data_IF_074039547225
#
_entry.id   IF_074039547225
#
_cell.length_a   1.000
_cell.length_b   1.000
_cell.length_c   1.000
_cell.angle_alpha   90.00
_cell.angle_beta   90.00
_cell.angle_gamma   90.00
#
_symmetry.space_group_name_H-M   'P 1'
#
loop_
_entity.id
_entity.type
_entity.pdbx_description
1 polymer ?
#
# COMPACT_ATOMS: atom_id res chain seq x y z
N UNK A 1 39.72 15.95 -37.58
CA UNK A 1 40.44 16.16 -36.65
C UNK A 1 40.16 16.24 -35.27
N UNK A 2 39.65 14.93 -34.62
CA UNK A 2 39.26 14.56 -33.07
C UNK A 2 40.71 14.79 -32.47
N UNK A 3 40.81 15.53 -31.62
CA UNK A 3 41.79 15.80 -30.81
C UNK A 3 41.31 14.47 -29.23
N UNK A 4 42.45 13.60 -29.27
CA UNK A 4 41.46 12.36 -28.40
C UNK A 4 42.93 13.28 -26.96
N UNK A 5 42.05 13.72 -26.38
CA UNK A 5 42.57 14.28 -24.81
C UNK A 5 43.14 13.00 -23.67
N UNK A 6 44.32 12.63 -24.47
CA UNK A 6 45.04 11.90 -23.52
C UNK A 6 45.08 12.29 -21.82
N UNK A 7 43.83 11.50 -21.12
CA UNK A 7 43.78 11.39 -19.33
C UNK A 7 45.34 11.39 -19.01
N UNK A 8 46.06 11.95 -19.09
CA UNK A 8 47.23 11.65 -18.18
C UNK A 8 47.33 11.47 -16.66
N UNK A 9 46.97 10.29 -16.44
CA UNK A 9 46.80 10.54 -14.55
C UNK A 9 48.15 10.08 -14.01
N UNK A 10 48.38 11.08 -13.61
CA UNK A 10 49.50 11.35 -12.62
C UNK A 10 49.95 10.42 -11.60
N UNK A 11 49.56 9.08 -11.63
CA UNK A 11 49.04 8.25 -10.98
C UNK A 11 49.76 7.18 -9.90
N UNK A 12 51.36 7.10 -11.20
CA UNK A 12 52.33 6.45 -10.72
C UNK A 12 53.23 6.51 -9.78
N UNK A 13 53.38 8.11 -8.53
CA UNK A 13 53.92 8.13 -7.63
C UNK A 13 53.14 8.02 -6.37
N UNK A 14 51.81 8.42 -7.09
CA UNK A 14 50.78 8.02 -5.09
C UNK A 14 50.65 6.43 -5.34
N UNK A 15 50.63 5.55 -6.64
CA UNK A 15 50.20 4.04 -6.49
C UNK A 15 51.83 3.72 -5.89
N UNK A 16 52.73 3.99 -6.26
CA UNK A 16 53.73 3.48 -5.77
C UNK A 16 54.14 4.07 -4.65
N UNK A 17 53.88 5.60 -4.12
CA UNK A 17 53.87 5.82 -2.55
C UNK A 17 52.84 4.61 -1.75
N UNK A 18 52.02 4.53 -1.97
CA UNK A 18 50.80 3.97 -1.12
C UNK A 18 51.25 2.33 -1.10
N UNK A 19 51.49 1.79 -2.01
CA UNK A 19 52.47 0.53 -1.89
C UNK A 19 53.55 -0.01 -1.58
N UNK A 20 54.64 1.34 -1.10
CA UNK A 20 55.46 1.94 0.26
C UNK A 20 54.54 1.88 1.85
N UNK A 21 53.93 2.69 1.77
CA UNK A 21 53.49 2.66 2.92
C UNK A 21 52.46 1.74 3.45
N UNK A 22 51.70 0.74 2.61
CA UNK A 22 50.96 -0.12 2.92
C UNK A 22 51.66 -1.51 2.90
N UNK A 23 52.39 -1.75 1.74
CA UNK A 23 53.17 -3.00 1.66
C UNK A 23 52.23 -3.88 0.93
N UNK A 24 50.70 -3.24 0.29
CA UNK A 24 49.72 -3.87 0.10
C UNK A 24 49.43 -3.30 -1.85
N UNK A 25 49.12 -3.91 -2.80
CA UNK A 25 48.56 -3.17 -4.22
C UNK A 25 47.57 -3.04 -3.73
N UNK A 26 47.24 -1.89 -4.58
CA UNK A 26 45.70 -0.86 -4.42
C UNK A 26 44.35 -2.33 -4.91
N UNK A 27 45.19 -3.11 -5.88
CA UNK A 27 43.89 -3.83 -6.17
C UNK A 27 43.94 -5.28 -5.21
N UNK A 28 44.82 -5.70 -4.69
CA UNK A 28 44.93 -6.70 -3.47
C UNK A 28 44.22 -5.89 -1.91
N UNK A 29 44.34 -4.72 -2.19
CA UNK A 29 43.23 -4.51 -0.71
C UNK A 29 42.01 -3.60 -0.59
N UNK A 30 41.78 -3.57 -2.45
CA UNK A 30 40.38 -3.90 -2.90
C UNK A 30 39.85 -5.01 -2.98
N UNK A 31 40.47 -5.98 -3.88
CA UNK A 31 39.77 -7.11 -3.24
C UNK A 31 39.70 -7.77 -1.92
N UNK A 32 40.52 -7.24 -0.96
CA UNK A 32 40.59 -8.09 0.73
C UNK A 32 39.53 -7.29 1.29
N UNK A 33 39.00 -6.26 0.73
CA UNK A 33 37.55 -5.39 1.39
C UNK A 33 36.92 -5.30 1.08
N UNK A 34 36.66 -5.28 -0.46
CA UNK A 34 35.61 -5.49 -0.87
C UNK A 34 35.31 -7.20 -1.37
N UNK A 35 34.35 -7.78 -0.71
CA UNK A 35 33.73 -9.18 -0.67
C UNK A 35 33.45 -9.45 -2.48
N UNK A 36 34.03 -10.26 -3.20
CA UNK A 36 33.31 -10.98 -4.01
C UNK A 36 31.39 -11.05 -4.13
N UNK A 37 31.19 -11.42 -2.98
CA UNK A 37 30.08 -11.67 -2.76
C UNK A 37 28.89 -10.63 -2.37
N UNK A 38 28.29 -10.60 -2.71
CA UNK A 38 27.01 -9.03 -2.54
C UNK A 38 26.22 -9.81 -1.69
N UNK A 39 25.79 -9.39 0.06
CA UNK A 39 25.55 -9.37 1.20
C UNK A 39 23.31 -9.70 0.62
N UNK A 40 23.05 -11.06 0.87
CA UNK A 40 21.34 -10.38 1.30
C UNK A 40 21.36 -9.18 1.96
N UNK A 41 20.20 -8.60 0.88
CA UNK A 41 19.71 -7.65 1.04
C UNK A 41 18.77 -7.20 2.54
N UNK A 42 18.34 -8.82 2.27
CA UNK A 42 17.45 -9.21 3.84
C UNK A 42 18.42 -8.76 5.58
N UNK A 43 19.42 -9.27 4.62
CA UNK A 43 20.43 -9.43 6.15
C UNK A 43 21.28 -8.26 6.19
N UNK A 44 21.37 -7.41 5.55
CA UNK A 44 21.74 -6.08 5.56
C UNK A 44 20.49 -5.13 6.44
N UNK A 45 19.27 -5.09 6.40
CA UNK A 45 18.10 -3.92 6.38
C UNK A 45 18.37 -3.99 7.46
N UNK A 46 18.67 -4.61 9.08
CA UNK A 46 18.96 -4.27 10.42
C UNK A 46 20.03 -3.56 10.58
N UNK A 47 20.85 -4.75 9.65
CA UNK A 47 22.88 -3.53 10.65
C UNK A 47 22.86 -2.20 9.29
N UNK A 48 22.23 -1.80 8.70
CA UNK A 48 22.38 -0.69 7.57
C UNK A 48 21.58 0.29 7.26
N UNK A 49 20.21 -0.55 7.44
CA UNK A 49 18.86 0.56 7.58
C UNK A 49 18.16 0.59 8.70
N UNK A 50 18.52 -0.02 10.26
CA UNK A 50 18.65 -0.14 11.62
C UNK A 50 17.14 -0.38 11.97
N UNK A 51 16.31 -0.65 11.03
CA UNK A 51 15.69 -1.76 11.00
C UNK A 51 14.91 -2.56 10.55
N UNK A 52 13.85 -3.98 10.59
CA UNK A 52 13.53 -4.76 9.62
C UNK A 52 12.67 -3.90 9.29
N UNK A 53 12.58 -3.31 7.94
CA UNK A 53 11.60 -2.60 7.18
C UNK A 53 10.81 -3.63 6.31
N UNK A 54 10.06 -4.14 6.92
CA UNK A 54 8.74 -5.31 6.10
C UNK A 54 7.83 -4.82 6.33
N UNK A 55 6.49 -5.25 5.80
CA UNK A 55 5.39 -5.61 5.90
C UNK A 55 4.83 -6.03 4.76
N UNK A 56 5.35 -6.86 4.10
CA UNK A 56 4.38 -7.49 2.89
C UNK A 56 3.31 -9.03 3.62
N UNK A 57 2.82 -8.42 4.59
CA UNK A 57 1.39 -9.30 4.80
C UNK A 57 0.33 -8.32 5.50
N UNK A 58 -0.72 -8.77 5.72
CA UNK A 58 -1.66 -7.74 6.01
C UNK A 58 -2.26 -8.37 7.38
N UNK A 59 -1.57 -9.86 8.00
CA UNK A 59 -1.94 -10.21 9.15
C UNK A 59 -0.71 -9.93 10.63
N UNK A 60 -0.06 -9.95 9.86
CA UNK A 60 1.29 -9.97 11.24
C UNK A 60 1.29 -8.75 11.79
N UNK A 61 2.01 -8.67 13.12
CA UNK A 61 1.17 -7.71 13.89
C UNK A 61 1.74 -6.34 13.64
N UNK A 62 0.94 -5.10 13.40
CA UNK A 62 1.13 -3.82 12.72
C UNK A 62 2.19 -3.36 13.84
N UNK A 63 3.64 -2.83 13.22
CA UNK A 63 4.22 -1.95 14.45
C UNK A 63 4.55 -0.33 14.22
N UNK A 64 4.21 -0.47 12.29
CA UNK A 64 4.46 1.37 12.02
C UNK A 64 3.25 1.43 11.02
N UNK A 65 2.90 2.57 11.25
CA UNK A 65 2.06 2.84 10.22
C UNK A 65 2.35 4.23 9.60
N UNK A 66 1.88 4.57 8.40
CA UNK A 66 1.95 6.18 7.92
C UNK A 66 0.57 6.57 7.71
N UNK A 67 0.26 7.20 8.36
CA UNK A 67 -0.77 8.19 8.24
C UNK A 67 -0.79 10.27 7.76
N UNK A 68 -1.83 10.51 6.81
CA UNK A 68 -1.64 11.64 6.68
C UNK A 68 -2.41 12.94 7.26
N UNK A 69 -2.20 13.46 8.13
CA UNK A 69 -3.28 14.54 8.50
C UNK A 69 -3.64 15.81 7.35
N UNK A 70 -5.12 15.34 7.15
CA UNK A 70 -5.10 16.39 6.29
C UNK A 70 -5.16 17.86 6.83
N UNK A 71 -4.73 19.07 5.79
CA UNK A 71 -4.15 19.80 5.71
C UNK A 71 -4.65 21.12 4.59
N UNK A 72 -3.80 22.21 4.29
CA UNK A 72 -4.32 22.90 3.10
C UNK A 72 -4.82 22.46 1.42
N UNK A 73 -4.49 21.39 1.70
CA UNK A 73 -4.51 20.69 0.05
C UNK A 73 -6.16 20.86 -0.08
N UNK A 74 -7.38 20.50 1.26
CA UNK A 74 -8.37 19.93 1.65
C UNK A 74 -9.38 21.73 1.16
N UNK A 75 -8.28 22.48 0.75
CA UNK A 75 -9.14 24.31 0.79
C UNK A 75 -9.30 23.58 -0.78
N UNK A 76 -8.96 22.95 -1.87
CA UNK A 76 -8.54 23.09 -2.84
C UNK A 76 -10.18 22.36 -3.27
N UNK A 77 -10.82 21.57 -2.55
CA UNK A 77 -11.88 20.96 -2.99
C UNK A 77 -13.52 22.18 -3.03
N UNK A 78 -13.68 21.46 -4.14
CA UNK A 78 -14.93 22.76 -5.33
C UNK A 78 -14.29 23.49 -6.06
N UNK A 79 -13.35 23.51 -6.22
CA UNK A 79 -12.26 24.73 -7.33
C UNK A 79 -11.87 23.68 -8.15
N UNK A 80 -11.85 24.22 -9.69
CA UNK A 80 -11.60 23.77 -10.57
C UNK A 80 -10.26 23.66 -10.33
N UNK A 81 -9.63 22.07 -11.21
CA UNK A 81 -7.86 22.06 -10.97
C UNK A 81 -7.73 22.66 -12.38
N UNK A 82 -6.51 22.58 -12.15
CA UNK A 82 -5.92 23.42 -13.78
C UNK A 82 -5.39 22.60 -14.75
N UNK A 83 -5.27 21.22 -14.71
CA UNK A 83 -5.47 20.20 -15.25
C UNK A 83 -5.39 18.49 -15.29
N UNK A 84 -6.32 17.53 -15.44
CA UNK A 84 -7.31 18.21 -16.47
C UNK A 84 -8.23 19.04 -16.17
N UNK A 85 -8.76 19.91 -16.58
CA UNK A 85 -9.91 20.99 -16.36
C UNK A 85 -11.27 20.07 -15.90
N UNK A 86 -11.88 20.15 -14.89
CA UNK A 86 -12.76 19.51 -14.48
C UNK A 86 -13.99 20.07 -13.79
N UNK A 87 -15.07 19.68 -13.34
CA UNK A 87 -16.09 20.18 -12.90
C UNK A 87 -15.74 20.58 -11.54
N UNK A 88 -16.20 21.57 -10.86
CA UNK A 88 -15.98 21.62 -9.37
C UNK A 88 -16.75 20.82 -8.30
N UNK A 89 -17.63 20.40 -8.63
CA UNK A 89 -18.61 19.80 -8.09
C UNK A 89 -17.68 18.45 -7.37
N UNK A 90 -18.54 18.38 -5.60
CA UNK A 90 -18.13 17.54 -5.18
C UNK A 90 -17.99 15.99 -5.87
N UNK A 91 -18.75 16.03 -6.66
CA UNK A 91 -19.02 14.80 -7.38
C UNK A 91 -17.51 13.88 -7.70
N UNK A 92 -17.09 15.08 -8.35
CA UNK A 92 -15.57 15.78 -9.30
C UNK A 92 -14.56 15.41 -8.33
N UNK A 93 -14.59 15.03 -6.94
CA UNK A 93 -13.65 15.35 -6.04
C UNK A 93 -14.13 13.75 -5.03
N UNK A 94 -15.16 13.23 -5.65
CA UNK A 94 -15.36 11.79 -5.16
C UNK A 94 -15.59 11.94 -3.37
N UNK A 95 -16.76 13.44 -3.39
CA UNK A 95 -17.08 13.45 -2.34
C UNK A 95 -18.82 13.50 -1.94
N UNK A 96 -19.61 12.87 -1.11
CA UNK A 96 -20.75 13.10 -1.12
C UNK A 96 -21.39 14.59 -0.48
N UNK A 97 -19.86 15.32 0.54
CA UNK A 97 -20.03 16.69 0.79
C UNK A 97 -18.99 16.95 1.63
N UNK A 98 -18.56 17.59 1.55
CA UNK A 98 -17.20 18.60 2.46
C UNK A 98 -17.46 18.57 3.56
N UNK A 99 -16.66 17.84 4.03
CA UNK A 99 -16.76 17.66 5.67
C UNK A 99 -15.73 18.93 6.17
N UNK A 100 -15.96 19.38 7.41
CA UNK A 100 -15.08 20.04 7.76
C UNK A 100 -13.94 19.85 8.36
N UNK A 101 -12.80 21.06 7.80
CA UNK A 101 -11.33 20.86 8.03
C UNK A 101 -10.56 20.28 9.15
N UNK A 102 -11.31 21.20 10.71
CA UNK A 102 -11.10 20.70 11.86
C UNK A 102 -11.47 19.55 12.46
N UNK A 103 -12.86 19.00 11.65
CA UNK A 103 -13.58 17.85 12.29
C UNK A 103 -12.59 16.75 11.28
N UNK A 104 -12.42 16.93 10.57
CA UNK A 104 -11.13 16.01 10.08
C UNK A 104 -9.82 15.87 10.43
N UNK A 105 -8.80 16.99 10.66
CA UNK A 105 -7.74 16.85 11.82
C UNK A 105 -8.54 16.08 13.11
N UNK A 106 -9.48 16.23 13.58
CA UNK A 106 -9.71 15.70 15.31
C UNK A 106 -10.01 14.23 15.10
N UNK A 107 -10.68 13.47 13.83
CA UNK A 107 -11.03 12.56 13.24
C UNK A 107 -9.45 11.71 13.05
N UNK A 108 -8.48 12.41 12.55
CA UNK A 108 -7.29 11.78 12.67
C UNK A 108 -6.33 12.02 13.28
N UNK A 109 -6.54 12.60 14.07
CA UNK A 109 -6.08 12.27 15.76
C UNK A 109 -6.55 11.37 16.65
N UNK A 110 -7.73 11.08 16.41
CA UNK A 110 -8.42 9.56 16.68
C UNK A 110 -7.79 8.74 16.63
N UNK A 111 -7.96 9.08 15.03
CA UNK A 111 -7.10 7.45 14.04
C UNK A 111 -5.58 7.18 14.54
N UNK A 112 -4.79 8.81 14.79
CA UNK A 112 -3.76 8.22 15.53
C UNK A 112 -3.46 7.93 16.79
N UNK A 113 -4.21 8.26 17.53
CA UNK A 113 -4.39 8.28 18.81
C UNK A 113 -4.32 6.52 18.75
N UNK A 114 -5.51 5.81 18.38
CA UNK A 114 -5.90 4.35 18.32
C UNK A 114 -4.71 3.36 18.42
N UNK A 115 -3.70 4.23 17.41
CA UNK A 115 -2.59 2.89 16.23
C UNK A 115 -2.05 3.59 17.84
N UNK A 116 -1.89 4.16 18.32
CA UNK A 116 -0.72 4.74 19.42
C UNK A 116 -0.85 3.43 21.11
N UNK A 117 -2.19 3.94 20.84
CA UNK A 117 -2.75 3.16 21.92
C UNK A 117 -2.61 1.35 21.68
N UNK A 118 -2.41 0.98 20.82
CA UNK A 118 -2.16 -0.37 20.13
C UNK A 118 -0.86 -0.82 20.42
N UNK A 119 -0.43 0.50 20.41
CA UNK A 119 1.64 -0.14 20.75
C UNK A 119 1.74 -0.02 18.71
N UNK A 120 1.25 0.83 17.73
CA UNK A 120 1.85 0.79 16.80
C UNK A 120 2.23 2.26 16.55
N UNK A 121 3.53 2.18 16.48
CA UNK A 121 4.30 3.60 15.92
C UNK A 121 4.02 4.11 14.83
N UNK A 122 3.36 5.46 14.71
CA UNK A 122 2.56 6.49 14.16
C UNK A 122 3.33 7.31 13.20
N UNK A 123 3.54 7.21 12.15
CA UNK A 123 4.40 7.90 10.64
C UNK A 123 3.32 8.93 10.19
N UNK A 124 3.70 10.20 10.36
CA UNK A 124 2.69 11.54 9.93
C UNK A 124 3.45 11.84 8.64
N UNK A 125 2.80 11.44 7.30
CA UNK A 125 3.38 12.05 6.10
C UNK A 125 3.44 13.15 5.64
N UNK A 126 4.43 14.09 5.61
CA UNK A 126 4.66 15.22 5.54
C UNK A 126 3.79 16.08 4.35
N UNK A 127 3.25 17.49 4.55
CA UNK A 127 2.69 17.85 3.47
C UNK A 127 3.11 18.45 2.18
N UNK A 128 2.69 18.36 0.91
CA UNK A 128 3.40 19.10 -0.23
C UNK A 128 3.62 20.55 0.50
N UNK A 129 5.07 20.63 -0.19
CA UNK A 129 5.72 22.34 0.22
C UNK A 129 4.89 23.11 -0.80
N UNK A 130 4.64 22.54 -2.45
CA UNK A 130 4.34 23.40 -3.47
C UNK A 130 3.38 23.26 -3.87
N UNK A 131 2.11 24.18 -2.79
CA UNK A 131 0.87 24.24 -2.61
C UNK A 131 0.16 24.03 -3.99
N UNK A 132 -0.48 22.43 -3.98
CA UNK A 132 -0.83 22.42 -5.09
C UNK A 132 -2.74 22.30 -5.10
N UNK A 133 -3.03 22.60 -6.07
CA UNK A 133 -4.74 22.55 -6.22
C UNK A 133 -5.10 20.68 -6.01
N UNK A 134 -4.40 19.63 -5.84
CA UNK A 134 -4.15 18.36 -5.92
C UNK A 134 -3.68 17.88 -4.47
N UNK A 135 -4.15 16.39 -4.35
CA UNK A 135 -3.92 15.92 -3.05
C UNK A 135 -4.94 15.99 -1.81
N UNK A 136 -6.07 16.28 -2.27
CA UNK A 136 -7.24 16.00 -1.49
C UNK A 136 -7.90 15.11 -0.80
N UNK A 137 -7.22 13.79 -1.26
CA UNK A 137 -7.20 12.09 -0.98
C UNK A 137 -6.17 11.97 -0.36
N UNK A 138 -5.23 12.79 -0.29
CA UNK A 138 -4.11 12.27 0.98
C UNK A 138 -3.65 11.60 2.09
N UNK A 139 -4.84 11.88 2.46
CA UNK A 139 -5.20 10.61 4.11
C UNK A 139 -5.23 9.33 3.63
N UNK A 140 -5.51 8.67 1.91
CA UNK A 140 -5.33 7.35 2.47
C UNK A 140 -3.96 6.94 1.46
N UNK A 141 -3.23 7.07 2.78
CA UNK A 141 -1.77 6.87 2.35
C UNK A 141 -1.45 5.19 2.03
N UNK A 142 -1.93 3.98 2.08
CA UNK A 142 -1.82 2.87 1.81
C UNK A 142 -1.87 3.21 0.61
N UNK A 143 -2.86 3.79 -0.25
CA UNK A 143 -2.98 3.79 -1.75
C UNK A 143 -1.72 4.36 -2.52
N UNK A 144 -0.64 4.97 -1.75
CA UNK A 144 0.74 5.75 -2.42
C UNK A 144 1.87 5.13 -2.11
N UNK A 145 1.59 4.62 -1.28
CA UNK A 145 3.19 3.61 -1.07
C UNK A 145 2.12 2.05 -0.53
N UNK A 146 3.22 0.88 -1.03
CA UNK A 146 2.73 -0.65 -0.83
C UNK A 146 3.94 -0.74 -0.32
N UNK A 147 3.43 -1.92 0.73
CA UNK A 147 5.02 -2.89 1.27
C UNK A 147 5.34 -3.51 0.04
N UNK A 148 7.06 -4.09 0.18
CA UNK A 148 7.15 -5.53 -0.65
C UNK A 148 8.24 -5.84 0.33
N UNK A 149 8.48 -7.10 0.22
CA UNK A 149 9.18 -8.00 1.27
C UNK A 149 10.42 -6.73 1.98
N UNK A 150 11.29 -6.27 1.34
CA UNK A 150 11.91 -5.04 2.23
C UNK A 150 11.60 -3.76 1.46
N UNK A 151 11.32 -2.87 2.71
CA UNK A 151 11.09 -1.50 2.56
C UNK A 151 9.78 -1.49 1.47
N UNK A 152 9.68 0.08 0.75
CA UNK A 152 7.97 0.49 0.39
C UNK A 152 8.52 0.69 -0.83
N UNK A 153 7.35 0.48 -1.98
CA UNK A 153 7.04 0.28 -3.26
C UNK A 153 6.50 2.08 -3.60
N UNK A 154 7.08 2.97 -3.70
CA UNK A 154 5.86 4.11 -4.45
C UNK A 154 4.79 3.38 -5.63
N UNK A 155 3.92 4.03 -5.73
CA UNK A 155 3.07 3.67 -6.14
C UNK A 155 2.24 5.31 -6.71
N UNK A 156 1.57 4.14 -8.77
CA UNK A 156 1.17 5.90 -9.48
C UNK A 156 0.05 5.97 -9.36
N UNK A 157 -0.24 7.01 -8.80
CA UNK A 157 -2.23 7.36 -8.60
C UNK A 157 -2.31 7.86 -9.94
N UNK A 158 -3.71 7.33 -10.30
CA UNK A 158 -4.38 6.99 -11.15
C UNK A 158 -5.90 8.43 -11.34
N UNK A 159 -5.56 9.06 -10.09
CA UNK A 159 -6.78 10.22 -9.87
C UNK A 159 -6.07 11.55 -10.09
N UNK A 160 -6.45 12.55 -11.18
CA UNK A 160 -6.36 13.51 -10.96
C UNK A 160 -6.05 14.11 -9.80
N UNK A 161 -7.20 14.11 -8.46
CA UNK A 161 -7.28 14.76 -7.46
C UNK A 161 -6.17 14.21 -6.05
N UNK A 162 -5.31 13.12 -6.62
CA UNK A 162 -4.63 12.50 -6.35
C UNK A 162 -3.05 12.55 -6.52
N UNK A 163 -2.95 13.23 -7.99
CA UNK A 163 -1.78 13.52 -8.40
C UNK A 163 -0.38 14.05 -7.21
N UNK A 164 0.70 13.51 -7.84
CA UNK A 164 1.71 14.36 -6.70
C UNK A 164 1.85 13.92 -5.22
N UNK A 165 0.88 12.78 -5.03
CA UNK A 165 1.11 12.42 -3.62
C UNK A 165 2.43 11.51 -3.29
N UNK A 166 3.23 11.07 -4.64
CA UNK A 166 4.34 10.46 -4.49
C UNK A 166 5.43 10.89 -3.77
N UNK A 167 5.54 11.73 -4.13
CA UNK A 167 7.42 12.72 -3.70
C UNK A 167 6.94 13.29 -2.44
N UNK A 168 6.29 13.61 -1.68
CA UNK A 168 6.12 14.09 -0.19
C UNK A 168 5.97 12.41 0.43
N UNK A 169 5.72 11.36 0.05
CA UNK A 169 5.43 10.27 0.75
C UNK A 169 6.84 9.63 0.78
N UNK A 170 7.44 10.02 -0.52
CA UNK A 170 9.22 9.54 -0.95
C UNK A 170 9.66 10.22 0.02
N UNK A 171 9.64 11.99 0.40
CA UNK A 171 10.87 12.33 1.37
C UNK A 171 10.14 11.33 2.85
N UNK A 172 9.32 11.64 3.39
CA UNK A 172 8.80 11.42 4.34
C UNK A 172 9.55 9.98 4.71
N UNK A 173 9.60 8.69 3.90
CA UNK A 173 9.95 7.61 4.24
C UNK A 173 11.49 7.96 4.44
N UNK A 174 12.01 8.53 3.32
CA UNK A 174 13.96 8.37 3.10
C UNK A 174 14.13 9.36 4.57
N UNK A 175 13.31 10.62 5.53
CA UNK A 175 13.99 10.88 5.99
C UNK A 175 13.93 10.07 7.45
N UNK A 176 12.90 9.19 7.27
CA UNK A 176 13.33 7.92 8.70
C UNK A 176 13.95 6.74 8.54
N UNK A 177 14.58 6.85 7.33
CA UNK A 177 15.62 5.67 6.55
C UNK A 177 15.01 4.59 6.19
N UNK A 178 13.64 4.22 5.86
CA UNK A 178 12.64 3.73 5.56
C UNK A 178 12.82 3.11 3.75
N UNK A 179 13.84 2.23 3.31
CA UNK A 179 14.07 2.24 1.85
C UNK A 179 13.05 2.05 1.04
N UNK A 180 12.87 3.20 -0.05
CA UNK A 180 12.47 3.04 -1.05
C UNK A 180 12.81 2.07 -2.66
N UNK A 181 12.05 1.06 -2.38
CA UNK A 181 13.10 -0.08 -2.97
C UNK A 181 12.32 0.42 -4.73
N UNK A 182 11.63 0.67 -4.95
CA UNK A 182 11.24 0.55 -6.75
C UNK A 182 9.97 2.44 -6.71
N UNK A 183 9.74 2.58 -7.89
CA UNK A 183 8.97 3.88 -8.11
C UNK A 183 8.00 2.73 -9.17
N UNK A 184 6.62 3.16 -9.41
CA UNK A 184 5.78 2.86 -10.57
C UNK A 184 6.02 4.08 -11.40
N UNK A 185 6.45 4.16 -12.38
CA UNK A 185 6.24 5.52 -13.53
C UNK A 185 6.10 5.07 -14.61
N UNK A 186 5.92 6.27 -15.54
CA UNK A 186 5.59 6.35 -16.92
C UNK A 186 4.32 6.05 -17.17
N UNK A 187 3.66 4.73 -18.41
CA UNK A 187 2.64 4.73 -18.19
C UNK A 187 1.99 4.11 -16.58
N UNK A 188 3.09 3.03 -15.98
CA UNK A 188 2.09 2.25 -15.22
C UNK A 188 1.32 2.72 -14.14
N UNK A 189 0.50 2.35 -13.99
CA UNK A 189 -0.76 3.02 -12.80
C UNK A 189 -0.68 1.59 -11.67
N UNK A 190 -0.33 1.77 -10.53
CA UNK A 190 -0.81 1.27 -9.67
C UNK A 190 -1.05 1.89 -8.24
N UNK A 191 -2.29 1.60 -7.85
CA UNK A 191 -2.39 2.35 -5.96
C UNK A 191 -2.78 1.22 -5.44
N UNK A 192 -2.70 1.37 -4.23
CA UNK A 192 -2.65 0.43 -3.02
C UNK A 192 -3.46 -0.66 -2.69
N UNK A 193 -4.83 -0.24 -3.11
CA UNK A 193 -6.27 -0.54 -2.96
C UNK A 193 -6.33 -1.56 -4.01
N UNK A 194 -5.83 -1.83 -5.03
CA UNK A 194 -6.08 -3.26 -6.05
C UNK A 194 -4.93 -3.97 -5.72
N UNK A 195 -3.89 -3.75 -5.00
CA UNK A 195 -2.90 -4.99 -4.50
C UNK A 195 -3.14 -5.46 -2.93
N UNK A 196 -3.24 -6.58 -3.18
CA UNK A 196 -3.42 -7.30 -1.59
C UNK A 196 -2.16 -8.32 -1.53
N UNK A 197 -0.88 -8.37 -0.18
CA UNK A 197 -0.68 -9.28 0.13
C UNK A 197 -1.59 -10.19 0.59
N UNK A 198 -1.71 -11.61 0.36
CA UNK A 198 -2.10 -12.66 0.82
C UNK A 198 -1.30 -13.39 2.00
N UNK A 199 -0.39 -13.64 2.20
CA UNK A 199 0.80 -14.10 2.91
C UNK A 199 2.14 -13.39 2.27
N UNK A 200 3.23 -13.83 3.27
CA UNK A 200 4.49 -13.08 3.01
C UNK A 200 5.21 -13.53 1.36
N UNK A 201 4.87 -14.81 0.79
CA UNK A 201 4.96 -15.10 -0.73
C UNK A 201 3.80 -15.07 -1.12
N UNK A 202 2.62 -14.49 -1.49
CA UNK A 202 1.59 -14.46 -2.32
C UNK A 202 1.22 -13.26 -2.24
N UNK A 203 1.32 -12.40 -3.64
CA UNK A 203 0.59 -11.05 -3.58
C UNK A 203 -0.04 -11.32 -4.58
N UNK A 204 -1.55 -10.27 -4.81
CA UNK A 204 -2.29 -10.21 -6.17
C UNK A 204 -2.65 -8.37 -6.12
N UNK A 205 -2.07 -8.64 -7.47
CA UNK A 205 -2.55 -7.12 -8.11
C UNK A 205 -3.77 -7.18 -9.42
N UNK A 206 -4.51 -6.77 -8.74
CA UNK A 206 -6.03 -6.34 -9.63
C UNK A 206 -5.91 -5.31 -10.57
N UNK A 207 -5.80 -5.76 -11.75
CA UNK A 207 -5.80 -4.90 -13.25
C UNK A 207 -7.34 -4.67 -13.95
N UNK A 208 -7.58 -3.74 -13.92
CA UNK A 208 -9.14 -3.29 -14.25
C UNK A 208 -8.77 -2.92 -15.65
N UNK A 209 -9.91 -3.86 -16.50
CA UNK A 209 -9.91 -3.62 -18.07
C UNK A 209 -11.15 -2.76 -18.50
N UNK A 210 -11.19 -1.86 -19.69
CA UNK A 210 -12.29 -0.90 -19.93
C UNK A 210 -12.73 -2.02 -20.37
N UNK A 211 -14.23 -2.11 -20.17
CA UNK A 211 -15.49 -3.25 -21.07
C UNK A 211 -15.73 -2.13 -22.26
N UNK A 212 -15.74 -3.11 -23.45
CA UNK A 212 -15.65 -2.44 -24.78
C UNK A 212 -17.19 -2.08 -24.80
N UNK A 213 -17.93 -1.92 -24.16
CA UNK A 213 -19.54 -1.67 -24.05
C UNK A 213 -19.97 -0.93 -23.05
N UNK A 214 -19.20 -0.40 -22.24
CA UNK A 214 -20.00 0.43 -21.04
C UNK A 214 -19.95 1.76 -21.21
N UNK A 215 -20.84 2.40 -20.81
CA UNK A 215 -20.78 4.00 -20.82
C UNK A 215 -20.43 3.97 -19.51
N UNK A 216 -19.90 3.93 -18.76
CA UNK A 216 -18.49 3.74 -17.44
C UNK A 216 -17.18 4.09 -17.69
N UNK A 217 -16.81 4.62 -17.07
CA UNK A 217 -15.20 4.29 -17.26
C UNK A 217 -14.88 3.31 -15.99
N UNK A 218 -14.14 2.27 -16.55
CA UNK A 218 -13.94 1.44 -15.66
C UNK A 218 -12.69 2.57 -14.64
N UNK A 219 -13.23 2.41 -13.43
CA UNK A 219 -12.05 3.28 -12.60
C UNK A 219 -10.85 2.24 -12.51
N UNK A 220 -9.84 3.23 -13.35
CA UNK A 220 -8.71 2.31 -13.67
C UNK A 220 -7.63 2.40 -12.65
N UNK A 221 -7.73 1.55 -11.30
CA UNK A 221 -6.10 1.87 -10.03
C UNK A 221 -5.24 0.94 -10.06
N UNK A 222 -5.25 0.07 -11.83
CA UNK A 222 -3.76 -0.36 -11.69
C UNK A 222 -4.16 -0.67 -12.99
N UNK A 223 -3.07 -0.88 -13.60
CA UNK A 223 -3.11 -1.49 -15.55
C UNK A 223 -1.84 -2.29 -15.51
N UNK A 224 -1.62 -2.95 -16.64
CA UNK A 224 -0.77 -3.84 -16.73
C UNK A 224 0.59 -3.70 -16.68
N UNK A 225 0.93 -2.55 -17.15
CA UNK A 225 2.83 -1.62 -16.91
C UNK A 225 2.92 -1.92 -15.53
N UNK A 226 1.51 -1.15 -14.56
CA UNK A 226 1.68 -0.94 -13.13
C UNK A 226 2.23 -2.44 -12.68
N UNK A 227 1.26 -3.57 -12.67
CA UNK A 227 1.27 -4.84 -12.42
C UNK A 227 3.08 -5.00 -12.99
N UNK A 228 3.46 -5.02 -14.21
CA UNK A 228 4.92 -5.54 -14.64
C UNK A 228 5.69 -4.97 -13.45
N UNK A 229 5.76 -3.53 -13.40
CA UNK A 229 6.82 -2.81 -12.93
C UNK A 229 6.88 -3.48 -11.02
N UNK A 230 5.47 -3.18 -10.68
CA UNK A 230 5.38 -3.98 -8.92
C UNK A 230 5.94 -5.28 -8.99
N UNK A 231 5.51 -6.55 -10.04
CA UNK A 231 6.08 -8.09 -10.02
C UNK A 231 7.24 -7.95 -10.20
N UNK A 232 8.25 -6.77 -11.13
CA UNK A 232 9.63 -6.85 -11.55
C UNK A 232 10.19 -6.40 -9.95
N UNK A 233 9.73 -5.45 -8.59
CA UNK A 233 10.28 -4.87 -7.89
C UNK A 233 10.47 -5.64 -6.78
N UNK A 234 9.08 -6.37 -6.93
CA UNK A 234 9.40 -7.55 -5.87
C UNK A 234 10.25 -8.95 -5.96
N UNK A 235 10.23 -9.21 -7.22
CA UNK A 235 10.70 -10.46 -7.64
C UNK A 235 12.13 -10.28 -7.83
N UNK A 236 12.71 -9.39 -7.72
CA UNK A 236 14.57 -8.52 -7.29
C UNK A 236 14.78 -8.58 -6.07
N UNK A 237 14.08 -8.52 -5.45
CA UNK A 237 13.71 -8.64 -3.51
C UNK A 237 13.87 -10.10 -2.98
N UNK A 238 12.79 -10.53 -3.61
CA UNK A 238 12.08 -12.24 -3.36
C UNK A 238 11.63 -12.48 -4.67
N UNK A 239 12.82 -13.50 -5.36
CA UNK A 239 12.16 -14.22 -6.24
C UNK A 239 11.15 -15.55 -6.52
N UNK A 240 10.81 -15.93 -4.61
CA UNK A 240 10.11 -17.11 -4.58
C UNK A 240 8.56 -16.25 -4.65
N UNK A 241 8.29 -15.03 -4.39
CA UNK A 241 7.08 -14.74 -4.53
C UNK A 241 6.60 -14.56 -5.71
N UNK A 242 4.77 -14.74 -5.65
CA UNK A 242 3.93 -15.27 -6.20
C UNK A 242 3.35 -13.66 -6.56
N UNK A 243 3.85 -13.39 -7.36
CA UNK A 243 2.75 -12.08 -8.39
C UNK A 243 2.02 -12.29 -8.91
N UNK A 244 0.45 -12.07 -8.62
CA UNK A 244 -0.41 -12.88 -9.85
C UNK A 244 -1.72 -11.45 -10.00
N UNK A 245 -1.58 -11.35 -11.33
CA UNK A 245 -2.40 -10.38 -11.72
C UNK A 245 -3.78 -11.12 -11.79
N UNK A 246 -4.58 -10.17 -11.12
CA UNK A 246 -6.15 -10.40 -11.26
C UNK A 246 -6.95 -9.86 -11.69
N UNK A 247 -7.83 -10.35 -13.22
CA UNK A 247 -8.98 -9.58 -14.11
C UNK A 247 -9.35 -8.93 -13.09
N UNK A 248 -9.45 -7.59 -12.94
CA UNK A 248 -11.00 -6.62 -12.48
C UNK A 248 -11.69 -5.85 -13.10
N UNK A 249 -12.68 -6.86 -13.45
CA UNK A 249 -14.22 -6.32 -14.16
C UNK A 249 -15.18 -5.28 -13.27
N UNK A 250 -14.29 -4.26 -13.10
CA UNK A 250 -15.27 -3.55 -12.09
C UNK A 250 -15.80 -3.92 -11.03
N UNK A 251 -15.16 -4.91 -10.37
CA UNK A 251 -15.79 -5.09 -9.01
C UNK A 251 -14.51 -5.14 -8.25
N UNK A 252 -15.13 -4.65 -7.16
CA UNK A 252 -13.97 -4.16 -5.55
C UNK A 252 -12.78 -5.74 -5.76
N UNK A 253 -12.59 -6.55 -6.55
CA UNK A 253 -11.07 -6.74 -6.70
C UNK A 253 -10.61 -8.00 -5.94
N UNK A 254 -9.63 -8.56 -6.05
CA UNK A 254 -9.26 -9.47 -5.53
C UNK A 254 -9.30 -9.74 -3.78
N UNK A 255 -8.96 -10.48 -3.41
CA UNK A 255 -9.27 -10.48 -1.55
C UNK A 255 -8.25 -9.12 -0.88
N UNK A 256 -9.21 -8.49 -1.34
CA UNK A 256 -9.18 -6.89 -0.76
C UNK A 256 -8.45 -6.83 0.76
N UNK A 257 -7.67 -6.61 1.30
CA UNK A 257 -6.90 -6.79 2.23
C UNK A 257 -7.55 -6.16 3.63
N UNK A 258 -8.61 -5.26 3.22
CA UNK A 258 -9.78 -5.35 4.28
C UNK A 258 -10.71 -6.32 4.54
N UNK A 259 -10.67 -7.45 3.98
CA UNK A 259 -11.28 -8.79 4.01
C UNK A 259 -10.61 -9.61 5.24
N UNK A 260 -9.31 -9.73 5.16
CA UNK A 260 -8.30 -10.69 5.86
C UNK A 260 -8.95 -10.23 7.51
N UNK A 261 -8.47 -11.11 8.20
CA UNK A 261 -8.77 -11.52 9.75
C UNK A 261 -7.79 -12.13 10.07
N UNK A 262 -7.14 -13.31 9.63
CA UNK A 262 -6.40 -13.71 10.22
C UNK A 262 -5.37 -14.35 8.66
N UNK A 263 -4.07 -15.27 8.73
CA UNK A 263 -3.51 -15.65 7.93
C UNK A 263 -4.46 -17.23 6.96
N UNK A 264 -4.62 -16.92 5.90
CA UNK A 264 -5.22 -17.50 4.91
C UNK A 264 -6.97 -17.35 5.01
N UNK A 265 -7.45 -16.60 6.35
CA UNK A 265 -8.91 -16.26 6.27
C UNK A 265 -9.71 -14.70 5.83
N UNK A 266 -10.90 -14.77 5.47
CA UNK A 266 -11.64 -13.76 5.09
C UNK A 266 -12.46 -13.75 5.50
N UNK A 267 -13.10 -12.36 5.48
CA UNK A 267 -14.39 -12.35 5.58
C UNK A 267 -14.99 -12.21 4.18
N UNK A 268 -15.26 -12.65 3.37
CA UNK A 268 -15.98 -12.75 1.83
C UNK A 268 -16.77 -13.79 1.25
N UNK A 269 -17.80 -13.16 0.51
CA UNK A 269 -18.33 -14.25 -0.25
C UNK A 269 -17.04 -14.54 -1.56
N UNK A 270 -17.32 -15.83 -1.69
CA UNK A 270 -16.33 -16.22 -3.09
C UNK A 270 -16.41 -15.74 -4.18
N UNK A 271 -18.14 -15.57 -4.26
CA UNK A 271 -18.74 -15.41 -5.35
C UNK A 271 -18.29 -13.95 -5.98
N UNK A 272 -17.98 -13.08 -5.10
CA UNK A 272 -17.15 -11.69 -5.36
C UNK A 272 -16.52 -11.59 -6.10
N UNK A 273 -15.33 -13.30 -6.43
CA UNK A 273 -13.73 -12.69 -6.75
C UNK A 273 -13.61 -13.57 -8.34
N UNK A 274 -13.13 -13.32 -8.65
CA UNK A 274 -12.56 -14.40 -9.66
C UNK A 274 -12.51 -15.72 -9.56
N UNK A 275 -13.05 -16.95 -10.22
CA UNK A 275 -13.35 -18.45 -9.58
C UNK A 275 -12.27 -18.87 -9.89
N UNK A 276 -11.33 -18.65 -10.83
CA UNK A 276 -9.47 -18.95 -10.72
C UNK A 276 -8.96 -18.62 -9.46
N UNK A 277 -8.88 -17.56 -9.33
CA UNK A 277 -7.93 -16.79 -8.34
C UNK A 277 -8.83 -17.50 -6.41
N UNK A 278 -10.07 -17.76 -6.62
CA UNK A 278 -10.66 -18.52 -5.68
C UNK A 278 -10.11 -19.67 -5.60
N UNK A 279 -10.22 -20.81 -6.87
CA UNK A 279 -9.40 -22.07 -6.87
C UNK A 279 -7.67 -22.06 -6.32
N UNK A 280 -7.28 -21.41 -7.17
CA UNK A 280 -5.90 -21.34 -6.73
C UNK A 280 -5.66 -20.86 -5.05
N UNK A 281 -6.37 -19.44 -4.52
CA UNK A 281 -6.06 -19.23 -3.09
C UNK A 281 -6.63 -20.82 -2.19
N UNK A 282 -7.17 -21.57 -2.70
CA UNK A 282 -8.04 -22.56 -2.26
C UNK A 282 -6.94 -23.84 -1.97
N UNK A 283 -6.64 -23.87 -3.47
CA UNK A 283 -5.52 -24.96 -4.18
C UNK A 283 -4.10 -25.13 -3.06
N UNK A 284 -3.72 -23.44 -2.96
CA UNK A 284 -1.96 -23.27 -3.03
C UNK A 284 -2.32 -23.07 -1.28
N UNK A 285 -2.89 -22.61 -0.77
CA UNK A 285 -3.04 -21.49 0.84
C UNK A 285 -4.03 -22.26 1.60
N UNK A 286 -4.72 -23.29 1.41
CA UNK A 286 -6.29 -23.66 2.05
C UNK A 286 -6.35 -22.40 2.51
N UNK A 287 -6.78 -22.04 2.09
CA UNK A 287 -7.82 -20.57 2.29
C UNK A 287 -9.43 -20.78 2.46
N UNK A 288 -9.83 -20.28 3.90
CA UNK A 288 -11.10 -20.17 4.18
C UNK A 288 -11.73 -18.47 3.96
N UNK A 289 -12.91 -19.04 3.31
CA UNK A 289 -13.52 -17.74 3.45
C UNK A 289 -14.85 -17.71 4.18
N UNK A 290 -15.25 -17.06 4.89
CA UNK A 290 -16.05 -16.58 6.14
C UNK A 290 -17.11 -16.07 5.25
N UNK A 291 -18.32 -16.39 5.33
CA UNK A 291 -19.17 -15.80 4.93
C UNK A 291 -20.18 -15.38 5.92
N UNK A 292 -20.10 -13.93 5.92
CA UNK A 292 -21.05 -12.98 7.15
C UNK A 292 -22.70 -12.68 7.06
N UNK A 293 -23.37 -13.04 8.20
CA UNK A 293 -25.01 -13.43 8.22
C UNK A 293 -25.48 -11.89 7.55
N UNK A 294 -26.74 -12.00 7.28
CA UNK A 294 -27.07 -11.08 6.37
C UNK A 294 -27.57 -9.62 7.23
N UNK A 295 -27.49 -10.31 8.29
CA UNK A 295 -28.01 -8.71 9.30
C UNK A 295 -26.65 -7.76 9.57
N UNK A 296 -25.43 -8.34 8.87
CA UNK A 296 -24.25 -7.61 9.12
C UNK A 296 -23.89 -7.42 7.76
N UNK A 297 -24.52 -8.07 6.38
CA UNK A 297 -23.66 -7.62 5.12
C UNK A 297 -24.55 -6.63 4.43
N UNK A 298 -23.65 -6.08 3.57
CA UNK A 298 -24.02 -5.02 2.42
C UNK A 298 -24.40 -6.08 1.27
N UNK A 299 -25.97 -5.72 0.53
CA UNK A 299 -25.70 -6.46 -0.41
C UNK A 299 -24.90 -5.35 -1.80
N UNK A 300 -24.59 -6.55 -2.73
CA UNK A 300 -24.48 -5.38 -4.09
C UNK A 300 -24.22 -6.56 -5.19
N UNK A 301 -24.62 -5.96 -6.36
CA UNK A 301 -24.49 -6.94 -7.07
C UNK A 301 -23.21 -7.03 -7.90
N UNK A 302 -22.75 -7.96 -7.97
CA UNK A 302 -21.27 -7.72 -9.10
C UNK A 302 -21.85 -7.19 -10.35
N UNK A 303 -20.15 -6.21 -10.53
CA UNK A 303 -20.72 -5.26 -11.87
C UNK A 303 -19.89 -6.42 -13.39
N UNK A 304 -19.14 -7.39 -12.58
CA UNK A 304 -19.32 -8.24 -13.77
C UNK A 304 -19.96 -8.99 -14.84
N UNK A 305 -19.73 -9.49 -15.86
CA UNK A 305 -20.81 -10.38 -16.58
C UNK A 305 -21.84 -11.02 -15.97
N UNK A 306 -21.13 -12.01 -14.42
CA UNK A 306 -21.75 -12.69 -13.85
C UNK A 306 -22.83 -11.94 -13.29
N UNK A 307 -23.08 -10.73 -13.19
CA UNK A 307 -24.22 -9.87 -12.21
C UNK A 307 -24.90 -10.62 -11.00
N UNK A 308 -23.67 -11.69 -10.17
CA UNK A 308 -24.23 -12.14 -9.11
C UNK A 308 -24.66 -10.68 -8.27
N UNK A 309 -26.08 -11.36 -7.01
CA UNK A 309 -26.32 -11.07 -6.05
C UNK A 309 -25.27 -11.77 -5.01
N UNK A 310 -24.24 -10.84 -4.40
CA UNK A 310 -23.66 -11.09 -3.48
C UNK A 310 -23.83 -10.40 -2.19
N UNK A 311 -22.91 -11.02 -1.20
CA UNK A 311 -23.38 -9.89 0.20
C UNK A 311 -21.88 -9.88 0.86
N UNK A 312 -21.68 -8.42 0.76
CA UNK A 312 -20.09 -8.56 1.56
C UNK A 312 -20.44 -7.96 3.34
N UNK A 313 -19.43 -8.58 3.64
CA UNK A 313 -19.00 -8.63 4.79
C UNK A 313 -19.24 -7.13 5.26
N UNK A 314 -18.71 -7.25 6.80
CA UNK A 314 -18.63 -6.05 7.61
C UNK A 314 -17.20 -5.14 6.95
N UNK A 315 -16.75 -4.20 7.45
CA UNK A 315 -15.64 -3.61 7.17
C UNK A 315 -14.88 -3.99 8.26
N UNK A 316 -13.72 -4.76 8.13
CA UNK A 316 -12.83 -5.42 8.92
C UNK A 316 -11.86 -4.44 9.60
N UNK A 317 -11.66 -3.04 8.46
CA UNK A 317 -11.11 -2.18 8.83
C UNK A 317 -9.30 -2.46 8.68
N UNK A 318 -8.23 -2.42 9.77
CA UNK A 318 -7.19 -2.79 9.39
C UNK A 318 -6.84 -3.72 10.90
N UNK A 319 -6.03 -5.01 10.36
CA UNK A 319 -5.69 -5.89 10.87
C UNK A 319 -4.11 -5.43 11.86
N UNK A 320 -4.46 -5.43 13.30
CA UNK A 320 -3.40 -4.97 13.93
C UNK A 320 -2.65 -5.64 14.12
N UNK A 321 -2.71 -6.92 14.66
CA UNK A 321 -2.30 -8.62 14.60
C UNK A 321 -3.37 -9.48 14.42
N UNK A 322 -3.04 -11.03 14.04
CA UNK A 322 -4.20 -11.87 13.48
C UNK A 322 -5.20 -11.52 14.76
N UNK A 323 -6.40 -12.16 13.79
CA UNK A 323 -7.54 -11.90 14.73
C UNK A 323 -7.56 -10.23 15.89
N UNK A 324 -7.14 -9.40 15.63
CA UNK A 324 -7.80 -8.21 16.21
C UNK A 324 -7.53 -7.14 14.93
N UNK A 325 -8.54 -6.45 14.74
CA UNK A 325 -9.15 -5.13 13.65
C UNK A 325 -9.24 -4.33 14.65
N UNK A 326 -8.95 -3.27 13.46
CA UNK A 326 -9.47 -1.81 14.25
C UNK A 326 -10.11 -1.08 13.27
N UNK A 327 -11.53 -0.83 13.33
CA UNK A 327 -12.73 -0.58 12.56
C UNK A 327 -13.73 0.51 13.07
N UNK A 328 -14.09 1.71 12.06
CA UNK A 328 -14.57 2.50 12.57
C UNK A 328 -16.03 2.15 13.48
N UNK A 329 -16.30 3.54 14.59
CA UNK A 329 -17.55 2.97 14.88
C UNK A 329 -18.82 3.21 14.18
N UNK A 330 -19.99 2.26 14.80
CA UNK A 330 -21.39 2.49 14.35
C UNK A 330 -21.87 1.68 13.68
N UNK A 331 -21.18 0.68 13.94
CA UNK A 331 -22.10 -0.67 13.32
C UNK A 331 -21.81 -1.92 14.50
N UNK A 332 -22.37 -1.56 15.67
CA UNK A 332 -22.88 -2.86 16.91
C UNK A 332 -23.16 -4.41 16.42
N UNK A 333 -23.57 -4.65 15.22
CA UNK A 333 -24.28 -5.59 14.86
C UNK A 333 -23.09 -6.21 14.42
N UNK A 334 -22.41 -5.85 13.64
CA UNK A 334 -21.22 -6.22 12.91
C UNK A 334 -20.01 -6.45 13.95
N UNK A 335 -19.79 -5.51 15.22
CA UNK A 335 -18.59 -5.40 16.10
C UNK A 335 -19.10 -7.24 16.96
N UNK A 336 -20.33 -7.23 17.50
CA UNK A 336 -20.43 -8.54 18.39
C UNK A 336 -20.78 -9.75 16.98
N UNK A 337 -20.68 -9.69 16.17
CA UNK A 337 -20.44 -10.80 15.00
C UNK A 337 -19.03 -11.73 14.89
N UNK A 338 -18.10 -10.40 14.53
CA UNK A 338 -16.88 -10.64 14.78
C UNK A 338 -16.13 -11.08 15.96
N UNK A 339 -16.70 -10.33 17.10
CA UNK A 339 -16.32 -10.91 18.31
C UNK A 339 -17.01 -12.22 18.58
N UNK A 340 -17.97 -12.54 18.39
CA UNK A 340 -18.58 -14.21 18.20
C UNK A 340 -17.85 -15.37 17.42
N UNK A 341 -17.47 -14.87 16.68
CA UNK A 341 -16.19 -15.82 15.64
C UNK A 341 -14.63 -15.32 16.39
N UNK A 342 -14.51 -15.29 17.04
CA UNK A 342 -13.00 -15.15 17.45
C UNK A 342 -12.53 -13.74 17.60
N UNK A 343 -12.72 -12.83 16.96
CA UNK A 343 -12.23 -11.51 16.26
C UNK A 343 -12.33 -10.31 17.31
N UNK A 344 -11.15 -10.10 18.17
CA UNK A 344 -11.12 -8.90 18.96
C UNK A 344 -11.59 -7.40 18.14
N UNK A 345 -12.30 -6.83 18.82
CA UNK A 345 -12.76 -5.65 17.96
C UNK A 345 -11.95 -4.39 18.59
N UNK A 346 -11.41 -3.39 17.81
CA UNK A 346 -10.88 -2.03 18.35
C UNK A 346 -11.59 -0.75 17.27
N UNK A 347 -12.51 -0.12 18.68
CA UNK A 347 -13.03 0.96 17.62
C UNK A 347 -12.78 1.85 17.84
N UNK A 348 -13.03 2.95 16.04
CA UNK A 348 -12.22 4.40 16.23
C UNK A 348 -13.84 5.32 16.04
N UNK A 349 -13.00 6.59 16.60
CA UNK A 349 -14.66 7.36 16.00
C UNK A 349 -13.72 8.42 14.63
N UNK A 350 -13.66 7.84 13.93
CA UNK A 350 -13.35 8.92 12.54
C UNK A 350 -14.38 8.98 11.54
N UNK A 351 -15.60 9.47 11.13
CA UNK A 351 -16.91 9.25 10.38
C UNK A 351 -16.30 10.21 9.06
N UNK A 352 -15.58 11.76 9.00
CA UNK A 352 -15.10 12.58 8.66
C UNK A 352 -14.15 12.08 7.33
N UNK A 353 -13.02 10.67 8.15
CA UNK A 353 -12.22 10.30 7.23
C UNK A 353 -12.66 8.77 6.37
N UNK A 354 -13.76 8.49 6.56
CA UNK A 354 -14.23 7.18 6.24
C UNK A 354 -15.93 7.36 5.63
N UNK A 355 -15.92 6.44 4.61
CA UNK A 355 -17.43 6.20 4.82
C UNK A 355 -17.99 7.25 3.22
N UNK A 356 -19.44 7.24 3.17
CA UNK A 356 -19.68 8.09 2.23
C UNK A 356 -19.10 9.68 2.19
N UNK A 357 -18.92 10.52 3.36
CA UNK A 357 -18.25 11.00 3.24
C UNK A 357 -17.07 11.09 2.29
N UNK A 358 -16.15 10.88 2.33
CA UNK A 358 -15.08 10.73 1.75
C UNK A 358 -14.81 9.70 0.49
N UNK A 359 -15.52 8.58 0.17
CA UNK A 359 -15.40 7.53 -0.45
C UNK A 359 -13.94 6.67 -0.67
N UNK A 360 -14.37 6.83 1.17
CA UNK A 360 -12.61 5.27 1.40
C UNK A 360 -12.69 4.80 3.05
N UNK A 361 -12.44 4.28 3.51
CA UNK A 361 -11.97 3.16 4.24
C UNK A 361 -10.85 3.84 5.59
N UNK A 362 -10.77 3.07 6.49
CA UNK A 362 -9.80 3.12 7.54
C UNK A 362 -8.60 2.67 6.99
N UNK A 363 -8.97 1.04 6.65
CA UNK A 363 -7.76 0.85 5.72
C UNK A 363 -6.74 1.56 5.06
N UNK A 364 -7.94 2.42 3.81
CA UNK A 364 -7.04 3.00 2.74
C UNK A 364 -6.64 4.19 4.14
N UNK A 365 -6.59 4.61 4.73
CA UNK A 365 -6.29 5.34 5.85
C UNK A 365 -4.56 5.22 6.38
N UNK A 366 -4.40 4.04 5.96
CA UNK A 366 -3.43 3.17 6.56
C UNK A 366 -2.28 2.26 5.93
N UNK A 367 -1.09 3.49 5.82
CA UNK A 367 -0.19 2.73 4.60
C UNK A 367 0.56 1.91 5.78
N UNK A 368 0.96 0.39 5.79
CA UNK A 368 1.66 0.07 6.53
C UNK A 368 3.18 -0.11 6.22
N UNK A 369 3.67 0.10 6.93
CA UNK A 369 5.18 0.71 7.32
C UNK A 369 5.61 -0.77 7.61
N UNK A 370 6.03 -1.23 8.72
CA UNK A 370 6.55 -1.99 9.61
C UNK A 370 5.01 -3.25 10.05
N UNK A 371 5.55 -4.43 9.80
CA UNK A 371 4.90 -5.66 10.12
C UNK A 371 5.77 -7.00 10.81
N UNK A 372 5.61 -7.47 11.78
CA UNK A 372 6.13 -8.62 12.45
C UNK A 372 5.64 -9.80 11.08
N UNK A 373 6.57 -10.78 10.86
CA UNK A 373 5.92 -12.04 10.47
C UNK A 373 4.89 -12.67 10.46
N UNK A 374 4.19 -13.67 9.81
CA UNK A 374 2.82 -13.86 10.24
C UNK A 374 3.42 -15.16 10.83
N UNK A 375 2.63 -15.48 12.11
CA UNK A 375 2.44 -16.61 12.97
C UNK A 375 2.51 -17.86 11.83
N UNK A 376 3.53 -18.76 12.04
CA UNK A 376 3.74 -19.98 11.30
C UNK A 376 2.93 -21.09 11.88
N UNK A 377 1.88 -20.76 12.77
CA UNK A 377 0.72 -21.46 13.04
C UNK A 377 0.06 -21.57 14.32
N UNK A 378 -1.37 -21.34 14.48
CA UNK A 378 -1.89 -21.29 15.65
C UNK A 378 -2.25 -22.42 16.36
#
# INVERSE_FOLDING_TARGET
MSSEGEFQTDSSDEVDSFKKSTGLDLHEQYMKFHPQVLSDFGEEMEKMWGRKWRANTNVGKLRMVLLHCPGKEFLSVGKPTPWPPHDPSLAAWRMAFKPDLDEMIRDHENLAKAYRDEGVEVLIRKPDTNDPPYQVKAIYTDDVCHPASYGQIILRMYDHVRKREELPTYQTLAEVGCPVVGMIVGNGMAEGGPIGWLDEKHVVVSVHYPRANTQQPAVMRANEFGHEQFARIVKLQDPEVDVRLCPGYGTRLGPSHYALIDRHTSIQDPRSLDPNLVAWMKAEMDWEFIIAPDEVCRTFVTRDERRLVVKRGPETGVVLEPRKVLVPTGEPKARKWLESIGVEVVEVNCPTLVGPMNSGSIHCAAGSIIRDPEPKSY
#
